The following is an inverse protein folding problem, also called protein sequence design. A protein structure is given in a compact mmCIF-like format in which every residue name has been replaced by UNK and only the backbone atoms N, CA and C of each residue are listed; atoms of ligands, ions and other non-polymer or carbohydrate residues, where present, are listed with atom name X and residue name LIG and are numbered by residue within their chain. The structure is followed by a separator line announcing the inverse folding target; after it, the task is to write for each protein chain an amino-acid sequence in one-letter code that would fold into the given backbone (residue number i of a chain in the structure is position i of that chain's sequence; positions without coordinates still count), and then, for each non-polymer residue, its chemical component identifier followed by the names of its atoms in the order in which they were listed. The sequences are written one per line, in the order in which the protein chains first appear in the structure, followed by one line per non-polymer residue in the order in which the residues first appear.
data_IF_830483238289
#
_entry.id   IF_830483238289
#
_cell.length_a   1.000
_cell.length_b   1.000
_cell.length_c   1.000
_cell.angle_alpha   90.00
_cell.angle_beta   90.00
_cell.angle_gamma   90.00
#
_symmetry.space_group_name_H-M   'P 1'
#
loop_
_entity.id
_entity.type
_entity.pdbx_description
1 polymer ?
#
# COMPACT_ATOMS: atom_id res chain seq x y z
N UNK A 1 21.28 15.94 -20.47
CA UNK A 1 21.44 14.64 -19.63
C UNK A 1 20.48 14.06 -19.35
N UNK A 2 19.04 14.73 -18.53
CA UNK A 2 18.10 14.13 -18.04
C UNK A 2 17.94 13.47 -19.19
N UNK A 3 17.10 14.00 -20.42
CA UNK A 3 16.48 13.34 -21.70
C UNK A 3 17.17 12.45 -21.73
N UNK A 4 18.29 11.85 -22.31
CA UNK A 4 19.15 11.11 -22.57
C UNK A 4 18.99 9.57 -21.54
N UNK A 5 19.43 9.90 -20.80
CA UNK A 5 19.22 8.93 -19.69
C UNK A 5 17.77 8.21 -19.68
N UNK A 6 16.63 9.25 -19.58
CA UNK A 6 15.16 8.79 -19.78
C UNK A 6 15.61 8.00 -21.46
N UNK A 7 15.56 8.34 -22.88
CA UNK A 7 15.38 7.88 -23.34
C UNK A 7 16.43 6.21 -23.83
N UNK A 8 17.67 6.47 -23.38
CA UNK A 8 18.33 5.16 -22.59
C UNK A 8 17.40 4.18 -22.16
N UNK A 9 16.86 4.25 -20.76
CA UNK A 9 16.29 3.44 -20.36
C UNK A 9 15.08 3.35 -20.74
N UNK A 10 14.01 3.65 -21.39
CA UNK A 10 13.04 3.77 -22.22
C UNK A 10 13.33 2.49 -23.21
N UNK A 11 14.21 2.45 -23.90
CA UNK A 11 14.70 1.89 -24.94
C UNK A 11 15.26 0.43 -24.23
N UNK A 12 15.86 0.41 -23.32
CA UNK A 12 15.86 -0.69 -22.53
C UNK A 12 14.50 -1.48 -21.98
N UNK A 13 13.61 -0.16 -21.42
CA UNK A 13 12.42 -0.77 -21.11
C UNK A 13 11.21 -1.42 -22.36
N UNK A 14 11.12 -0.89 -23.23
CA UNK A 14 10.27 -1.29 -24.59
C UNK A 14 11.11 -2.58 -25.50
N UNK A 15 12.58 -2.83 -25.46
CA UNK A 15 13.23 -3.89 -25.50
C UNK A 15 12.60 -5.33 -24.58
N UNK A 16 12.28 -5.21 -23.24
CA UNK A 16 11.93 -6.14 -22.71
C UNK A 16 10.30 -5.78 -22.60
N UNK A 17 9.50 -6.30 -23.90
CA UNK A 17 8.14 -6.97 -23.48
C UNK A 17 8.08 -8.58 -22.33
N UNK A 18 7.56 -7.95 -21.02
CA UNK A 18 7.23 -8.73 -20.02
C UNK A 18 7.78 -9.63 -19.52
N UNK A 19 8.32 -10.43 -20.64
CA UNK A 19 8.88 -12.10 -20.71
C UNK A 19 10.64 -11.98 -20.92
N UNK A 20 11.25 -10.82 -21.23
CA UNK A 20 12.54 -11.22 -21.76
C UNK A 20 13.63 -10.88 -19.94
N UNK A 21 14.61 -11.71 -19.94
CA UNK A 21 15.25 -11.37 -19.06
C UNK A 21 16.13 -10.34 -19.22
N UNK A 22 16.22 -9.28 -18.40
CA UNK A 22 17.44 -8.57 -18.31
C UNK A 22 18.31 -8.85 -18.58
N UNK A 23 19.54 -8.00 -19.29
CA UNK A 23 20.85 -8.72 -19.32
C UNK A 23 21.63 -8.34 -18.76
N UNK A 24 22.69 -8.73 -17.99
CA UNK A 24 23.41 -8.05 -16.74
C UNK A 24 24.18 -6.74 -16.83
N UNK A 25 23.96 -5.81 -18.41
CA UNK A 25 24.36 -4.78 -18.84
C UNK A 25 23.00 -4.11 -18.74
N UNK A 26 21.42 -4.43 -19.02
CA UNK A 26 20.60 -3.60 -18.75
C UNK A 26 20.32 -3.31 -17.61
N UNK A 27 20.57 -4.08 -16.77
CA UNK A 27 20.83 -4.25 -14.89
C UNK A 27 21.57 -3.27 -14.05
N UNK A 28 23.12 -3.07 -15.22
CA UNK A 28 24.00 -2.36 -14.52
C UNK A 28 23.32 -0.46 -14.90
N UNK A 29 22.76 -0.48 -16.50
CA UNK A 29 22.49 0.65 -16.62
C UNK A 29 21.43 0.71 -16.01
N UNK A 30 20.36 0.45 -15.60
CA UNK A 30 19.24 0.44 -14.52
C UNK A 30 19.88 1.29 -13.11
N UNK A 31 20.97 0.38 -12.56
CA UNK A 31 21.23 0.46 -10.93
C UNK A 31 21.81 2.09 -11.29
N UNK A 32 22.69 2.30 -12.48
CA UNK A 32 23.24 3.94 -12.55
C UNK A 32 21.98 4.84 -12.48
N UNK A 33 21.16 4.72 -13.46
CA UNK A 33 19.85 5.31 -13.59
C UNK A 33 19.16 5.79 -12.44
N UNK A 34 19.30 4.13 -11.71
CA UNK A 34 18.69 4.50 -10.04
C UNK A 34 19.38 5.49 -9.09
N UNK A 35 20.43 5.09 -9.15
CA UNK A 35 21.62 6.00 -8.47
C UNK A 35 21.89 7.22 -9.23
N UNK A 36 21.73 7.95 -10.05
CA UNK A 36 21.51 9.23 -10.88
C UNK A 36 20.56 10.18 -10.39
N UNK A 37 19.18 9.16 -10.42
CA UNK A 37 17.93 9.70 -10.11
C UNK A 37 17.98 9.83 -8.81
N UNK A 38 18.99 8.94 -7.74
CA UNK A 38 18.84 9.77 -6.41
C UNK A 38 19.32 10.66 -6.36
N UNK A 39 20.43 10.38 -6.30
CA UNK A 39 21.42 11.92 -6.41
C UNK A 39 20.66 13.23 -6.72
N UNK A 40 20.20 13.22 -7.90
CA UNK A 40 19.32 14.32 -8.41
C UNK A 40 17.90 15.05 -8.25
N UNK A 41 17.27 13.94 -7.03
CA UNK A 41 15.90 14.29 -6.54
C UNK A 41 14.94 13.50 -6.76
N UNK A 42 15.65 13.12 -8.39
CA UNK A 42 14.24 12.37 -8.99
C UNK A 42 13.99 10.78 -8.15
N UNK A 43 13.12 10.88 -7.35
CA UNK A 43 13.17 9.86 -6.46
C UNK A 43 12.62 9.13 -7.14
N UNK A 44 11.08 9.59 -7.56
CA UNK A 44 10.04 8.44 -8.76
C UNK A 44 11.20 7.32 -9.82
N UNK A 45 11.93 8.43 -10.46
CA UNK A 45 12.40 7.38 -11.47
C UNK A 45 13.09 6.62 -10.72
N UNK A 46 13.94 6.82 -9.43
CA UNK A 46 14.93 5.84 -8.48
C UNK A 46 14.31 4.90 -8.45
N UNK A 47 12.91 4.78 -8.07
CA UNK A 47 12.13 3.70 -7.16
C UNK A 47 11.83 2.99 -8.46
N UNK A 48 11.21 3.78 -10.00
CA UNK A 48 11.25 2.37 -10.66
C UNK A 48 11.93 2.02 -11.35
N UNK A 49 13.20 2.60 -11.35
CA UNK A 49 14.25 1.58 -11.46
C UNK A 49 14.47 0.84 -10.59
N UNK A 50 14.78 1.14 -9.40
CA UNK A 50 14.69 -0.58 -8.72
C UNK A 50 13.90 -1.40 -8.33
N UNK A 51 12.58 -1.45 -8.78
CA UNK A 51 11.03 -2.13 -8.76
C UNK A 51 11.45 -2.55 -10.03
N UNK A 52 12.04 -2.68 -11.40
CA UNK A 52 12.69 -2.98 -12.44
C UNK A 52 12.95 -3.84 -12.38
N UNK A 53 14.12 -3.90 -11.38
CA UNK A 53 15.63 -4.78 -11.24
C UNK A 53 14.51 -5.79 -10.22
N UNK A 54 14.04 -5.40 -9.54
CA UNK A 54 14.05 -6.24 -8.46
C UNK A 54 12.62 -7.04 -8.67
N UNK A 55 11.76 -6.39 -9.94
CA UNK A 55 10.69 -7.53 -10.79
C UNK A 55 11.65 -8.75 -10.92
N UNK A 56 12.74 -8.93 -11.83
CA UNK A 56 13.77 -10.19 -12.40
C UNK A 56 14.38 -10.64 -11.08
N UNK A 57 15.51 -9.94 -9.98
CA UNK A 57 16.10 -10.40 -9.25
C UNK A 57 15.35 -9.74 -7.68
N UNK A 58 13.76 -10.88 -7.76
CA UNK A 58 13.66 -10.36 -6.42
C UNK A 58 13.92 -10.19 -4.88
N UNK A 59 15.66 -11.14 -5.09
CA UNK A 59 16.46 -11.82 -3.84
C UNK A 59 17.57 -10.76 -3.52
N UNK A 60 17.59 -9.78 -4.19
CA UNK A 60 18.42 -8.40 -4.34
C UNK A 60 18.55 -7.55 -2.80
N UNK A 61 18.95 -8.21 -1.84
CA UNK A 61 18.33 -6.98 -0.43
C UNK A 61 19.04 -5.58 -0.71
N UNK A 62 20.40 -5.54 -1.03
CA UNK A 62 20.77 -4.24 -1.53
C UNK A 62 19.98 -3.14 -2.17
N UNK A 63 19.23 -3.72 -3.37
CA UNK A 63 18.47 -3.15 -4.12
C UNK A 63 17.49 -2.47 -3.53
N UNK A 64 16.76 -3.72 -2.46
CA UNK A 64 15.78 -3.49 -1.91
C UNK A 64 15.32 -2.68 -0.76
N UNK A 65 16.83 -2.94 -0.02
CA UNK A 65 17.51 -0.87 0.98
C UNK A 65 17.14 -0.12 0.37
N UNK A 66 18.03 -0.24 -0.57
CA UNK A 66 18.01 1.11 -1.27
C UNK A 66 16.36 1.74 -1.96
N UNK A 67 15.18 1.35 -2.46
CA UNK A 67 14.39 1.32 -2.32
C UNK A 67 13.74 1.60 -1.30
N UNK A 68 13.79 0.74 -0.30
CA UNK A 68 13.18 1.20 1.20
C UNK A 68 13.70 2.87 1.59
N UNK A 69 14.76 2.85 1.52
CA UNK A 69 14.97 4.34 2.18
C UNK A 69 14.65 5.46 1.30
N UNK A 70 14.26 5.21 -0.40
CA UNK A 70 13.70 5.95 -0.74
C UNK A 70 12.21 6.27 -0.85
N UNK A 71 11.15 5.28 -0.63
CA UNK A 71 10.04 4.97 -0.31
C UNK A 71 9.79 5.94 1.20
N UNK A 72 10.63 5.86 2.00
CA UNK A 72 11.12 6.58 3.32
C UNK A 72 10.90 8.41 3.11
N UNK A 73 11.63 8.71 2.02
CA UNK A 73 11.96 10.01 2.07
C UNK A 73 10.66 10.66 1.51
N UNK A 74 10.36 10.19 0.67
CA UNK A 74 9.45 9.90 -0.57
C UNK A 74 7.59 9.83 0.61
N UNK A 75 7.76 9.83 1.76
CA UNK A 75 6.94 9.59 2.63
C UNK A 75 5.66 8.20 1.88
N UNK A 76 6.17 7.69 1.14
CA UNK A 76 5.50 6.36 0.96
C UNK A 76 5.99 5.14 2.29
N UNK A 77 5.46 5.86 3.38
CA UNK A 77 6.12 4.82 4.47
C UNK A 77 5.59 3.17 4.23
N UNK A 78 4.38 3.16 3.88
CA UNK A 78 3.84 1.84 4.28
C UNK A 78 5.20 0.61 3.47
N UNK A 79 5.19 1.17 1.92
CA UNK A 79 6.53 0.84 1.29
C UNK A 79 7.33 0.64 1.76
N UNK A 80 7.93 1.49 2.42
CA UNK A 80 9.40 1.65 3.42
C UNK A 80 9.16 0.35 4.33
N UNK A 81 8.16 0.16 5.21
CA UNK A 81 8.47 -0.72 5.87
C UNK A 81 7.85 -2.31 5.71
N UNK A 82 7.00 -2.52 4.58
CA UNK A 82 7.06 -3.57 3.38
C UNK A 82 8.24 -4.11 3.42
N UNK A 83 9.40 -3.46 2.69
CA UNK A 83 10.46 -4.01 2.12
C UNK A 83 11.59 -3.95 2.85
N UNK A 84 10.97 -3.14 4.29
CA UNK A 84 12.82 -3.50 6.04
C UNK A 84 12.02 -4.99 6.41
N UNK A 85 10.40 -5.05 6.47
CA UNK A 85 9.70 -6.24 7.18
C UNK A 85 10.50 -7.50 5.78
N UNK A 86 10.57 -7.49 5.13
CA UNK A 86 11.28 -8.43 4.05
C UNK A 86 13.06 -8.71 4.42
N UNK A 87 13.68 -7.40 4.32
CA UNK A 87 15.21 -7.44 4.59
C UNK A 87 14.73 -8.16 6.04
N UNK A 88 14.37 -7.70 7.22
CA UNK A 88 14.01 -8.52 8.42
C UNK A 88 14.01 -10.18 8.59
N UNK A 89 12.94 -10.70 8.02
CA UNK A 89 12.85 -12.02 7.58
C UNK A 89 13.82 -12.95 7.46
N UNK A 90 14.93 -12.03 7.00
CA UNK A 90 16.00 -12.96 6.48
C UNK A 90 17.43 -12.85 7.76
N UNK A 91 17.34 -11.51 8.19
CA UNK A 91 18.40 -10.94 8.84
C UNK A 91 17.79 -9.90 10.34
N UNK A 92 16.71 -10.98 11.09
CA UNK A 92 16.05 -10.58 12.00
C UNK A 92 16.42 -9.37 13.02
N UNK A 93 18.08 -9.32 13.60
CA UNK A 93 18.31 -8.54 14.54
C UNK A 93 19.44 -7.43 13.61
N UNK A 94 19.21 -7.39 12.51
CA UNK A 94 20.09 -6.06 11.67
C UNK A 94 19.47 -4.72 12.52
N UNK A 95 20.60 -4.28 13.56
CA UNK A 95 20.14 -2.99 13.98
C UNK A 95 19.56 -2.05 12.65
N UNK A 96 20.33 -1.77 12.07
CA UNK A 96 19.93 -0.45 10.38
C UNK A 96 18.51 -0.90 9.90
N UNK A 97 18.42 -2.70 9.59
CA UNK A 97 17.11 -2.41 9.23
C UNK A 97 16.21 -2.51 10.23
N UNK A 98 16.58 -3.09 11.80
CA UNK A 98 15.30 -2.35 12.85
C UNK A 98 15.18 -1.05 13.08
N UNK A 99 16.26 -0.07 12.86
CA UNK A 99 15.85 1.52 13.41
C UNK A 99 15.47 1.76 12.13
N UNK A 100 15.33 1.87 10.68
CA UNK A 100 14.66 2.15 10.02
C UNK A 100 13.78 1.81 9.51
N UNK A 101 13.19 0.74 10.04
CA UNK A 101 11.83 0.13 10.58
C UNK A 101 11.18 0.62 11.08
N UNK A 102 11.71 0.87 12.76
CA UNK A 102 11.33 1.71 13.91
C UNK A 102 10.73 3.53 13.60
N UNK A 103 11.76 4.07 12.87
CA UNK A 103 11.81 5.37 12.47
C UNK A 103 10.24 5.39 11.48
N UNK A 104 10.15 4.11 10.39
CA UNK A 104 9.10 4.34 9.59
C UNK A 104 7.78 4.26 10.34
N UNK A 105 7.41 3.25 11.52
CA UNK A 105 6.79 3.12 12.17
C UNK A 105 6.13 4.47 13.26
N UNK A 106 7.54 4.95 13.51
CA UNK A 106 7.06 5.73 14.36
C UNK A 106 6.33 7.05 13.57
N UNK A 107 6.47 7.07 12.42
CA UNK A 107 6.06 8.52 11.45
C UNK A 107 4.65 7.78 11.69
N UNK A 108 4.06 6.48 11.12
CA UNK A 108 2.65 6.09 10.93
C UNK A 108 2.45 5.86 12.51
N UNK A 109 2.58 6.22 13.57
CA UNK A 109 1.70 6.15 15.06
C UNK A 109 1.99 5.33 15.07
N UNK A 110 2.58 4.01 14.73
CA UNK A 110 2.58 2.40 15.48
C UNK A 110 3.33 2.44 16.20
N UNK A 111 3.55 3.18 17.78
CA UNK A 111 4.53 3.06 18.35
C UNK A 111 4.92 1.72 18.82
N UNK A 112 3.70 0.74 19.50
CA UNK A 112 4.11 -0.49 19.93
C UNK A 112 5.07 -0.98 18.74
N UNK A 113 4.48 -1.43 17.49
CA UNK A 113 5.72 -2.06 16.63
C UNK A 113 7.23 -1.78 16.74
N UNK A 114 7.18 0.24 16.62
CA UNK A 114 8.54 0.51 16.53
C UNK A 114 9.00 0.72 18.15
N UNK A 115 8.31 0.36 19.24
CA UNK A 115 9.45 -0.22 20.81
C UNK A 115 9.59 -1.78 20.57
N UNK A 116 9.04 -2.65 19.71
CA UNK A 116 9.29 -4.14 19.29
C UNK A 116 10.13 -3.73 18.96
N UNK A 117 11.00 -2.89 17.84
CA UNK A 117 12.02 -3.13 16.72
C UNK A 117 13.18 -2.47 17.98
N UNK A 118 13.04 -1.57 18.62
CA UNK A 118 14.02 -0.54 19.22
C UNK A 118 14.46 -1.47 20.81
N UNK A 119 13.53 -2.44 21.65
CA UNK A 119 13.50 -3.11 22.36
C UNK A 119 14.71 -4.23 22.05
N UNK A 120 14.60 -4.61 20.83
CA UNK A 120 15.57 -5.76 20.26
C UNK A 120 16.82 -5.42 19.78
N UNK A 121 17.08 -4.28 19.60
CA UNK A 121 18.31 -3.64 19.51
C UNK A 121 18.98 -3.76 20.99
N UNK A 122 18.08 -2.97 21.85
CA UNK A 122 18.78 -2.77 23.52
C UNK A 122 18.68 -3.94 24.44
N UNK A 123 18.31 -4.82 23.62
CA UNK A 123 18.57 -6.80 23.97
C UNK A 123 20.00 -6.72 23.78
N UNK A 124 20.35 -6.59 22.50
CA UNK A 124 21.79 -6.94 22.14
C UNK A 124 22.47 -6.34 22.34
N UNK A 125 22.53 -4.41 22.50
CA UNK A 125 23.56 -3.49 23.14
C UNK A 125 22.40 -2.71 23.88
N UNK A 126 22.76 -2.90 25.11
CA UNK A 126 21.76 -1.62 25.93
C UNK A 126 22.19 0.17 25.87
N UNK A 127 23.38 0.24 25.47
CA UNK A 127 24.18 0.86 25.26
C UNK A 127 24.28 2.03 23.78
N UNK A 128 22.82 1.54 23.13
CA UNK A 128 22.98 2.07 21.96
C UNK A 128 22.02 3.41 21.88
N UNK A 129 23.55 4.18 21.38
CA UNK A 129 22.35 5.38 21.99
C UNK A 129 21.49 6.30 20.70
N UNK A 130 21.47 5.26 19.07
CA UNK A 130 20.57 5.80 18.51
C UNK A 130 18.99 5.15 18.98
N UNK A 131 19.10 3.56 19.38
CA UNK A 131 17.99 2.98 20.06
C UNK A 131 17.30 3.98 21.23
N UNK A 132 18.25 4.26 21.90
CA UNK A 132 18.06 4.85 23.52
C UNK A 132 17.33 6.41 23.19
N UNK A 133 18.24 6.75 21.92
CA UNK A 133 17.40 8.41 22.03
C UNK A 133 15.93 8.11 20.91
N UNK A 134 15.54 7.31 20.02
CA UNK A 134 14.39 6.83 19.28
C UNK A 134 13.87 6.60 20.41
N UNK A 135 13.85 5.40 21.39
CA UNK A 135 12.49 5.25 22.67
C UNK A 135 12.09 5.92 23.32
N UNK A 136 12.91 7.05 23.93
CA UNK A 136 12.93 8.31 24.68
C UNK A 136 12.10 9.21 23.87
N UNK A 137 12.29 9.35 22.44
CA UNK A 137 11.75 10.11 21.55
C UNK A 137 9.81 9.62 21.45
N UNK A 138 10.14 8.41 21.65
CA UNK A 138 8.95 7.23 21.13
C UNK A 138 7.67 7.12 22.14
N UNK A 139 8.67 7.58 23.45
CA UNK A 139 7.67 7.74 25.04
C UNK A 139 7.17 9.18 25.04
N UNK A 140 7.81 10.38 24.11
CA UNK A 140 7.06 11.54 24.36
C UNK A 140 5.79 11.35 23.72
N UNK A 141 6.06 11.21 22.62
CA UNK A 141 5.18 11.41 21.22
C UNK A 141 4.12 10.29 21.75
N UNK A 142 3.81 9.34 22.39
CA UNK A 142 2.62 8.59 23.00
C UNK A 142 2.07 9.30 23.78
N UNK A 143 2.83 9.94 24.87
CA UNK A 143 2.33 10.51 25.57
C UNK A 143 1.66 11.98 25.53
N UNK A 144 2.48 12.35 24.37
CA UNK A 144 1.81 13.62 23.68
C UNK A 144 0.22 12.99 23.08
N UNK A 145 -0.13 12.07 22.16
CA UNK A 145 -1.51 11.68 21.92
C UNK A 145 -2.42 11.55 22.65
N UNK A 146 -1.19 10.91 24.26
CA UNK A 146 -2.45 10.79 25.21
C UNK A 146 -3.29 11.61 25.69
N UNK A 147 -2.32 13.15 25.54
CA UNK A 147 -2.52 14.12 26.13
C UNK A 147 -3.78 14.70 25.22
N UNK A 148 -3.68 14.56 23.73
CA UNK A 148 -4.45 15.19 22.55
C UNK A 148 -5.83 14.38 22.80
N UNK A 149 -6.12 13.16 23.19
CA UNK A 149 -7.30 12.76 23.55
C UNK A 149 -7.83 12.74 24.89
N UNK A 150 -7.07 13.29 26.15
CA UNK A 150 -7.46 13.88 27.11
C UNK A 150 -8.18 15.32 26.30
N UNK A 151 -7.36 16.26 25.91
CA UNK A 151 -8.10 17.47 25.67
C UNK A 151 -9.64 17.62 25.24
N UNK A 152 -9.46 16.36 23.94
CA UNK A 152 -10.75 16.50 22.82
C UNK A 152 -12.02 16.18 24.28
N UNK A 153 -11.64 15.12 25.05
CA UNK A 153 -12.80 14.69 25.77
C UNK A 153 -12.88 15.52 27.00
N UNK A 154 -12.24 16.54 27.26
CA UNK A 154 -12.74 17.46 28.21
C UNK A 154 -13.58 18.32 27.52
N UNK A 155 -13.75 18.97 26.12
CA UNK A 155 -14.27 19.66 25.84
C UNK A 155 -15.94 18.71 25.09
N UNK A 156 -15.80 17.32 25.32
CA UNK A 156 -16.83 16.52 24.74
C UNK A 156 -17.67 16.59 26.10
N UNK A 157 -16.84 16.25 26.96
CA UNK A 157 -17.53 16.27 28.63
C UNK A 157 -18.48 17.56 28.59
N UNK A 158 -18.18 19.20 28.20
CA UNK A 158 -18.96 20.41 28.36
C UNK A 158 -19.61 20.29 26.93
N UNK A 159 -19.64 20.24 26.07
CA UNK A 159 -20.04 20.01 24.78
C UNK A 159 -20.17 18.68 24.21
N UNK A 160 -21.07 17.76 24.40
CA UNK A 160 -20.64 16.74 23.71
C UNK A 160 -21.38 16.20 22.45
N UNK A 161 -21.81 17.40 21.86
CA UNK A 161 -22.49 17.56 20.34
C UNK A 161 -21.21 18.38 19.64
N UNK A 162 -20.18 18.84 20.25
CA UNK A 162 -19.04 19.52 19.46
C UNK A 162 -18.67 18.99 18.04
N UNK A 163 -19.59 19.70 16.68
CA UNK A 163 -19.15 18.73 15.93
C UNK A 163 -17.72 18.66 15.37
N UNK A 164 -17.08 19.91 15.18
CA UNK A 164 -15.69 20.08 15.16
C UNK A 164 -14.68 18.74 16.25
N UNK A 165 -14.78 18.83 17.46
CA UNK A 165 -13.54 17.96 18.16
C UNK A 165 -14.13 16.83 18.32
N UNK A 166 -15.68 15.77 17.70
CA UNK A 166 -16.22 15.23 16.81
C UNK A 166 -14.93 14.46 16.09
N UNK A 167 -15.15 15.11 14.91
CA UNK A 167 -14.59 15.36 13.76
C UNK A 167 -12.63 14.92 13.67
N UNK A 168 -12.51 15.95 14.69
CA UNK A 168 -10.66 15.82 14.82
C UNK A 168 -10.79 14.27 15.66
N UNK A 169 -11.21 14.27 16.88
CA UNK A 169 -11.42 12.61 17.73
C UNK A 169 -11.59 11.88 16.69
N UNK A 170 -12.48 11.52 16.24
CA UNK A 170 -12.82 10.31 14.92
C UNK A 170 -11.68 9.83 14.35
N UNK A 171 -10.77 11.41 13.26
CA UNK A 171 -10.08 11.12 12.67
C UNK A 171 -8.57 10.96 13.44
N UNK A 172 -8.07 10.93 14.14
CA UNK A 172 -7.49 10.87 15.40
C UNK A 172 -7.33 9.50 15.73
N UNK A 173 -8.58 8.85 16.37
CA UNK A 173 -8.53 7.43 16.66
C UNK A 173 -8.33 6.27 14.96
N UNK A 174 -8.86 6.93 13.98
CA UNK A 174 -8.55 6.22 12.81
C UNK A 174 -6.84 6.19 12.44
N UNK A 175 -6.72 7.33 12.70
CA UNK A 175 -5.12 7.23 12.12
C UNK A 175 -4.01 6.89 13.48
N UNK A 176 -4.85 6.41 14.52
CA UNK A 176 -3.85 5.49 15.69
C UNK A 176 -4.68 4.02 15.67
N UNK A 177 -5.38 3.81 14.88
CA UNK A 177 -6.33 2.48 14.42
C UNK A 177 -7.15 1.62 15.16
N UNK A 178 -7.60 2.62 16.35
CA UNK A 178 -8.95 2.71 16.84
C UNK A 178 -9.87 3.02 16.07
N UNK A 179 -10.81 1.55 15.50
CA UNK A 179 -11.47 1.85 14.17
C UNK A 179 -13.00 1.96 14.93
N UNK A 180 -12.93 1.39 16.31
CA UNK A 180 -14.46 1.40 16.65
C UNK A 180 -14.79 2.81 17.42
N UNK A 181 -13.72 3.63 17.96
CA UNK A 181 -14.23 4.81 19.11
C UNK A 181 -13.86 5.94 17.11
N UNK A 182 -13.28 5.59 16.56
CA UNK A 182 -13.44 6.51 15.09
C UNK A 182 -14.96 6.16 14.71
N UNK A 183 -14.86 5.34 14.71
CA UNK A 183 -16.84 4.62 13.59
C UNK A 183 -18.03 5.76 14.65
N UNK A 184 -17.85 5.92 15.92
CA UNK A 184 -18.46 6.05 16.91
C UNK A 184 -18.46 7.43 16.47
N UNK A 185 -17.27 7.92 17.05
CA UNK A 185 -17.60 9.66 16.84
C UNK A 185 -17.61 10.31 15.38
N UNK A 186 -17.31 9.82 14.40
CA UNK A 186 -17.50 10.21 12.94
C UNK A 186 -18.91 9.84 12.50
N UNK A 187 -19.52 8.60 12.90
CA UNK A 187 -21.32 8.75 12.92
C UNK A 187 -21.96 9.43 13.94
N UNK A 188 -21.47 10.13 14.97
CA UNK A 188 -21.94 11.11 15.62
C UNK A 188 -21.92 12.52 14.73
N UNK A 189 -20.80 12.90 14.11
CA UNK A 189 -20.24 14.17 13.91
C UNK A 189 -21.20 14.37 12.43
N UNK A 190 -21.47 13.15 11.59
CA UNK A 190 -22.29 13.37 10.02
C UNK A 190 -23.69 13.51 10.53
N UNK A 191 -24.49 12.86 11.62
CA UNK A 191 -25.58 13.16 11.94
C UNK A 191 -25.31 14.72 12.62
N UNK A 192 -25.13 15.38 12.67
CA UNK A 192 -24.50 16.86 13.41
C UNK A 192 -25.11 17.58 12.59
N UNK A 193 -24.48 16.98 10.78
CA UNK A 193 -23.99 18.35 9.75
C UNK A 193 -22.57 18.79 9.91
N UNK A 194 -22.04 19.31 8.97
CA UNK A 194 -20.45 19.69 9.08
C UNK A 194 -20.39 20.45 7.81
N UNK A 195 -18.93 20.73 7.49
CA UNK A 195 -18.45 21.20 6.43
C UNK A 195 -18.44 20.02 5.14
N UNK A 196 -18.51 20.51 4.22
CA UNK A 196 -18.55 19.55 2.92
C UNK A 196 -17.49 18.70 3.10
N UNK A 197 -16.00 19.42 3.23
CA UNK A 197 -14.73 18.30 2.97
C UNK A 197 -14.80 17.81 4.22
N UNK A 198 -15.02 18.41 5.48
CA UNK A 198 -15.21 16.99 6.58
C UNK A 198 -15.86 15.70 6.54
N UNK A 199 -17.01 16.31 5.94
CA UNK A 199 -18.33 15.23 5.93
C UNK A 199 -18.03 14.19 4.39
N UNK A 200 -17.12 14.69 3.70
CA UNK A 200 -16.75 13.84 2.73
C UNK A 200 -15.67 12.71 3.12
N UNK A 201 -14.60 13.59 3.66
CA UNK A 201 -13.84 12.48 4.71
C UNK A 201 -13.97 12.04 6.02
N UNK A 202 -15.06 12.20 6.39
CA UNK A 202 -15.45 11.82 7.74
C UNK A 202 -16.68 10.40 7.01
N UNK A 203 -17.50 10.32 6.20
CA UNK A 203 -17.89 9.32 5.21
C UNK A 203 -16.93 8.42 4.20
N UNK A 204 -16.20 8.89 4.05
CA UNK A 204 -14.64 8.33 3.61
C UNK A 204 -14.24 7.27 4.04
N UNK A 205 -13.95 7.66 5.73
CA UNK A 205 -13.27 6.67 6.80
C UNK A 205 -14.43 5.66 7.01
N UNK A 206 -15.98 6.16 7.30
CA UNK A 206 -16.49 5.48 7.66
C UNK A 206 -16.93 4.20 6.73
N UNK A 207 -17.19 4.62 5.55
CA UNK A 207 -16.96 3.70 4.71
C UNK A 207 -15.80 2.79 4.47
N UNK A 208 -13.88 3.35 4.63
CA UNK A 208 -12.78 2.48 5.16
C UNK A 208 -13.19 1.19 6.30
N UNK A 209 -13.43 1.69 6.92
CA UNK A 209 -14.18 0.89 8.45
C UNK A 209 -14.87 -0.21 8.39
N UNK A 210 -16.54 0.23 7.65
CA UNK A 210 -17.14 -0.41 6.89
C UNK A 210 -16.95 -1.81 6.20
N UNK A 211 -15.97 -1.51 5.23
CA UNK A 211 -15.15 -2.26 4.07
C UNK A 211 -13.97 -3.35 5.29
N UNK A 212 -13.34 -2.22 5.68
CA UNK A 212 -12.76 -3.69 6.90
C UNK A 212 -13.52 -4.73 7.74
N UNK A 213 -14.54 -4.08 7.99
CA UNK A 213 -15.46 -5.43 8.16
C UNK A 213 -16.18 -6.24 7.54
N UNK A 214 -15.94 -6.02 6.75
CA UNK A 214 -16.70 -7.02 5.34
C UNK A 214 -17.79 -6.41 4.98
N UNK A 215 -18.29 -5.72 5.59
CA UNK A 215 -19.80 -4.76 5.08
C UNK A 215 -19.67 -3.69 4.00
N UNK A 216 -19.64 -4.65 3.10
CA UNK A 216 -19.16 -3.75 1.43
C UNK A 216 -20.29 -3.04 1.11
N UNK A 217 -21.87 -3.35 1.63
CA UNK A 217 -22.77 -2.42 1.50
C UNK A 217 -23.21 -1.39 2.04
N UNK A 218 -22.47 -1.40 3.20
CA UNK A 218 -22.59 -0.30 3.83
C UNK A 218 -21.63 0.69 3.68
N UNK A 219 -20.21 0.26 3.02
CA UNK A 219 -19.28 0.72 3.22
C UNK A 219 -19.67 1.36 1.48
N UNK A 220 -20.45 0.49 0.74
CA UNK A 220 -21.34 1.55 -0.73
C UNK A 220 -21.40 2.91 -0.19
N UNK A 221 -22.68 2.15 0.47
CA UNK A 221 -23.87 3.92 0.44
C UNK A 221 -22.76 4.92 1.51
N UNK A 222 -21.67 4.78 2.17
CA UNK A 222 -20.99 5.60 3.11
C UNK A 222 -20.09 6.68 1.57
N UNK A 223 -19.22 5.64 0.86
CA UNK A 223 -18.80 5.91 -0.62
C UNK A 223 -19.78 7.05 -1.32
N UNK A 224 -20.74 6.55 -1.39
CA UNK A 224 -21.76 7.31 -2.45
C UNK A 224 -22.51 8.71 -1.78
N UNK A 225 -21.96 8.95 -0.67
CA UNK A 225 -22.22 10.38 0.15
C UNK A 225 -21.11 10.86 0.01
N UNK A 226 -20.13 10.36 0.21
CA UNK A 226 -19.24 11.09 -0.20
C UNK A 226 -18.50 12.07 -1.54
N UNK A 227 -18.69 10.62 -2.52
CA UNK A 227 -19.11 11.28 -3.83
C UNK A 227 -20.34 12.11 -4.38
N UNK A 228 -21.32 12.27 -3.59
CA UNK A 228 -22.43 13.11 -3.51
C UNK A 228 -21.20 15.09 -3.31
N UNK A 229 -20.73 15.06 -2.61
CA UNK A 229 -20.20 16.20 -1.95
C UNK A 229 -19.20 16.71 -2.58
N UNK A 230 -18.04 15.54 -3.51
CA UNK A 230 -17.34 15.73 -4.56
C UNK A 230 -17.18 14.63 -5.51
N UNK A 231 -17.67 15.17 -7.00
CA UNK A 231 -18.31 14.08 -8.02
C UNK A 231 -17.35 13.50 -8.34
N UNK A 232 -16.00 14.38 -8.54
CA UNK A 232 -14.87 14.02 -9.58
C UNK A 232 -13.73 13.47 -8.78
N UNK A 233 -13.48 12.40 -8.01
CA UNK A 233 -12.55 12.05 -7.26
C UNK A 233 -11.59 10.48 -7.47
N UNK A 234 -10.84 10.24 -8.18
CA UNK A 234 -10.27 8.91 -8.60
C UNK A 234 -10.13 7.92 -7.40
N UNK A 235 -9.90 8.58 -5.97
CA UNK A 235 -9.84 7.40 -5.40
C UNK A 235 -11.00 7.28 -4.27
N UNK A 236 -12.60 7.56 -4.47
CA UNK A 236 -13.70 7.56 -4.40
C UNK A 236 -13.83 6.63 -5.25
N UNK A 237 -13.65 6.43 -6.74
CA UNK A 237 -13.97 5.33 -7.42
C UNK A 237 -13.55 4.55 -7.78
N UNK A 238 -11.96 4.02 -7.38
CA UNK A 238 -11.26 3.53 -6.74
C UNK A 238 -12.38 2.60 -5.81
N UNK A 239 -12.48 3.19 -4.62
CA UNK A 239 -13.11 2.26 -3.43
C UNK A 239 -14.35 1.86 -3.86
N UNK A 240 -15.49 2.37 -4.28
CA UNK A 240 -16.60 2.15 -4.93
C UNK A 240 -16.38 0.76 -5.86
N UNK A 241 -15.37 0.72 -7.13
CA UNK A 241 -15.43 -0.11 -7.99
C UNK A 241 -14.94 -1.55 -6.91
N UNK A 242 -13.92 -1.14 -6.02
CA UNK A 242 -13.16 -2.24 -4.87
C UNK A 242 -14.17 -3.24 -4.45
N UNK A 243 -15.72 -2.16 -3.72
CA UNK A 243 -17.11 -2.60 -3.13
C UNK A 243 -17.56 -3.45 -4.32
N UNK A 244 -17.93 -3.24 -5.27
CA UNK A 244 -18.56 -4.23 -6.24
C UNK A 244 -17.67 -5.24 -7.03
N UNK A 245 -16.39 -4.92 -6.67
CA UNK A 245 -15.56 -6.31 -6.97
C UNK A 245 -16.10 -7.41 -5.96
N UNK A 246 -15.42 -7.14 -4.46
CA UNK A 246 -15.84 -7.63 -3.35
C UNK A 246 -17.62 -8.29 -3.36
N UNK A 247 -18.31 -7.51 -3.91
CA UNK A 247 -19.92 -8.28 -3.87
C UNK A 247 -19.88 -9.20 -5.19
N UNK A 248 -18.86 -9.25 -5.98
CA UNK A 248 -18.44 -10.14 -7.31
C UNK A 248 -19.53 -9.43 -8.25
N UNK A 249 -19.77 -8.28 -8.37
CA UNK A 249 -20.31 -7.25 -9.37
C UNK A 249 -19.10 -6.45 -10.01
N UNK A 250 -18.61 -7.47 -10.92
CA UNK A 250 -17.28 -7.14 -11.92
C UNK A 250 -17.34 -6.15 -12.92
N UNK A 251 -18.50 -6.25 -13.45
CA UNK A 251 -19.36 -5.26 -14.71
C UNK A 251 -18.87 -3.66 -14.41
N UNK A 252 -20.19 -4.16 -13.18
CA UNK A 252 -19.82 -2.80 -12.59
C UNK A 252 -18.76 -1.92 -11.74
N UNK A 253 -17.70 -2.85 -11.22
CA UNK A 253 -16.73 -2.58 -10.38
C UNK A 253 -15.52 -2.43 -11.99
N UNK A 254 -15.71 -2.53 -13.11
CA UNK A 254 -14.52 -1.87 -14.42
C UNK A 254 -15.16 -1.27 -14.43
N UNK A 255 -16.27 -0.58 -14.38
CA UNK A 255 -16.90 0.80 -15.12
C UNK A 255 -16.36 1.85 -14.26
N UNK A 256 -16.42 1.45 -12.89
CA UNK A 256 -15.76 2.42 -11.25
C UNK A 256 -14.31 2.21 -11.90
N UNK A 257 -13.24 1.65 -11.80
CA UNK A 257 -11.99 1.66 -12.37
C UNK A 257 -11.72 2.82 -13.29
N UNK A 258 -12.96 2.40 -14.93
CA UNK A 258 -12.27 2.76 -15.81
C UNK A 258 -12.29 4.63 -15.68
N UNK A 259 -13.75 4.86 -15.00
CA UNK A 259 -13.32 6.46 -14.13
C UNK A 259 -12.39 6.95 -13.51
N UNK A 260 -11.84 6.03 -12.52
CA UNK A 260 -10.43 6.47 -12.18
C UNK A 260 -9.60 6.60 -13.02
N UNK A 261 -9.30 6.04 -13.62
CA UNK A 261 -8.42 5.30 -14.38
C UNK A 261 -8.16 6.75 -15.74
N UNK A 262 -9.62 7.17 -16.40
CA UNK A 262 -9.58 8.37 -16.92
C UNK A 262 -9.19 9.77 -16.39
N UNK A 263 -9.05 9.75 -15.08
CA UNK A 263 -8.86 10.83 -14.05
C UNK A 263 -7.65 10.89 -13.85
N UNK A 264 -6.68 9.85 -13.68
CA UNK A 264 -5.31 9.62 -13.52
C UNK A 264 -4.73 7.85 -13.49
N UNK A 265 -4.29 7.67 -13.74
CA UNK A 265 -3.50 6.58 -14.45
C UNK A 265 -2.84 6.10 -13.17
N UNK A 266 -3.19 4.96 -12.26
CA UNK A 266 -2.59 4.65 -11.66
C UNK A 266 -2.68 2.98 -11.18
N UNK A 267 -1.44 2.15 -11.28
CA UNK A 267 -1.00 1.22 -10.91
C UNK A 267 -1.96 0.07 -10.26
N UNK A 268 -2.42 0.90 -9.31
CA UNK A 268 -3.91 0.32 -8.44
C UNK A 268 -5.36 -0.07 -9.04
N UNK A 269 -5.49 1.08 -9.37
CA UNK A 269 -6.75 1.13 -10.42
C UNK A 269 -6.55 -0.13 -11.23
N UNK A 270 -5.27 -0.01 -12.35
CA UNK A 270 -5.10 -1.26 -13.62
C UNK A 270 -5.02 -2.13 -12.83
N UNK A 271 -4.31 -2.55 -11.73
CA UNK A 271 -4.83 -4.59 -11.11
C UNK A 271 -6.21 -4.23 -10.72
N UNK A 272 -6.71 -3.36 -9.78
CA UNK A 272 -7.74 -3.57 -9.76
C UNK A 272 -9.04 -3.79 -10.85
N UNK A 273 -9.04 -3.23 -12.12
CA UNK A 273 -9.50 -3.56 -12.86
C UNK A 273 -9.40 -4.92 -13.57
N UNK A 274 -7.91 -5.02 -13.59
CA UNK A 274 -7.30 -6.69 -14.04
C UNK A 274 -7.70 -7.41 -13.09
N UNK A 275 -7.91 -7.41 -12.16
CA UNK A 275 -8.99 -8.55 -11.42
C UNK A 275 -10.37 -8.14 -11.43
N UNK A 276 -11.09 -7.65 -12.21
CA UNK A 276 -12.37 -7.69 -12.56
C UNK A 276 -12.65 -8.58 -13.60
N UNK A 277 -11.30 -8.18 -14.58
CA UNK A 277 -11.11 -8.67 -15.94
C UNK A 277 -11.18 -10.26 -15.99
N UNK A 278 -10.25 -10.50 -15.04
CA UNK A 278 -9.56 -11.99 -14.89
C UNK A 278 -10.96 -12.54 -14.23
N UNK A 279 -11.65 -12.26 -13.18
CA UNK A 279 -12.91 -12.77 -12.51
C UNK A 279 -14.06 -13.07 -14.13
N UNK A 280 -14.48 -11.92 -14.86
CA UNK A 280 -14.77 -12.19 -16.01
C UNK A 280 -14.53 -13.23 -17.28
N UNK A 281 -13.24 -14.11 -16.95
CA UNK A 281 -12.60 -14.55 -17.60
C UNK A 281 -11.99 -14.11 -19.22
N UNK A 282 -11.61 -12.77 -18.72
CA UNK A 282 -11.29 -11.88 -20.10
C UNK A 282 -9.85 -11.27 -19.97
N UNK A 283 -9.04 -12.57 -20.16
CA UNK A 283 -7.98 -12.89 -19.40
C UNK A 283 -7.10 -12.28 -20.44
N UNK A 284 -7.07 -11.85 -21.18
CA UNK A 284 -5.97 -11.07 -22.31
C UNK A 284 -5.57 -9.49 -21.89
N UNK A 285 -7.52 -9.07 -21.27
CA UNK A 285 -7.47 -7.67 -20.91
C UNK A 285 -6.84 -8.05 -19.75
N UNK A 286 -7.06 -8.33 -18.61
CA UNK A 286 -6.15 -8.44 -16.85
C UNK A 286 -4.98 -9.06 -17.44
N UNK A 287 -4.39 -9.61 -18.78
CA UNK A 287 -3.06 -9.10 -18.51
C UNK A 287 -2.01 -7.92 -19.64
N UNK A 288 -3.41 -7.61 -19.73
CA UNK A 288 -2.89 -6.24 -20.29
C UNK A 288 -2.84 -5.15 -18.99
N UNK A 289 -3.54 -5.19 -17.99
CA UNK A 289 -3.22 -4.43 -16.74
C UNK A 289 -2.19 -5.00 -16.01
N UNK A 290 -2.47 -5.89 -15.75
CA UNK A 290 -1.33 -6.50 -14.98
C UNK A 290 -0.16 -6.06 -15.46
N UNK A 291 0.08 -6.03 -16.73
CA UNK A 291 1.61 -6.02 -17.44
C UNK A 291 1.65 -4.02 -17.08
N UNK A 292 0.83 -3.22 -17.43
CA UNK A 292 0.85 -2.22 -17.11
C UNK A 292 1.35 -1.59 -16.01
N UNK A 293 0.82 -2.15 -14.68
CA UNK A 293 1.42 -1.68 -13.56
C UNK A 293 2.84 -1.79 -13.21
N UNK A 294 3.53 -3.01 -14.08
CA UNK A 294 4.76 -2.84 -13.78
C UNK A 294 5.45 -1.98 -15.01
N UNK A 295 5.13 -1.17 -15.55
CA UNK A 295 5.69 0.03 -16.32
C UNK A 295 4.86 1.23 -16.34
N UNK A 296 3.65 1.29 -15.40
CA UNK A 296 3.83 2.81 -14.54
C UNK A 296 4.85 3.18 -13.91
N UNK A 297 4.88 4.23 -13.91
CA UNK A 297 5.67 5.25 -12.85
C UNK A 297 4.61 5.73 -12.12
N UNK A 298 3.99 4.91 -11.25
CA UNK A 298 3.65 4.85 -10.09
C UNK A 298 4.19 4.19 -9.01
N UNK A 299 5.19 5.19 -8.17
CA UNK A 299 5.62 4.16 -7.08
C UNK A 299 5.24 4.21 -5.90
N UNK A 300 3.77 4.22 -5.12
CA UNK A 300 2.89 3.84 -4.73
C UNK A 300 2.24 2.13 -4.64
N UNK A 301 2.64 1.76 -5.81
CA UNK A 301 2.01 0.09 -6.39
C UNK A 301 3.76 -0.55 -6.06
N UNK A 302 3.33 -1.28 -4.99
CA UNK A 302 4.66 -2.47 -5.27
C UNK A 302 3.90 -3.86 -5.83
N UNK A 303 4.09 -4.20 -6.70
CA UNK A 303 3.99 -4.97 -7.62
C UNK A 303 5.09 -6.03 -7.43
N UNK A 304 6.28 -5.56 -6.65
CA UNK A 304 7.18 -7.19 -5.77
C UNK A 304 6.46 -7.92 -4.71
N UNK A 305 5.20 -8.29 -5.20
CA UNK A 305 4.54 -9.01 -4.03
C UNK A 305 4.22 -10.58 -4.24
N UNK A 306 4.46 -11.75 -4.20
CA UNK A 306 3.03 -12.65 -4.16
C UNK A 306 2.13 -12.77 -5.14
N UNK A 307 1.05 -12.72 -4.45
CA UNK A 307 -0.30 -12.50 -4.87
C UNK A 307 -0.12 -11.76 -6.32
N UNK A 308 0.97 -10.79 -6.74
CA UNK A 308 0.86 -10.05 -7.65
C UNK A 308 1.78 -11.23 -8.72
N UNK A 309 2.22 -11.54 -8.28
CA UNK A 309 2.81 -12.93 -9.21
C UNK A 309 2.11 -14.05 -9.77
N UNK A 310 1.25 -14.62 -8.31
CA UNK A 310 0.38 -15.61 -8.45
C UNK A 310 -0.82 -15.22 -9.46
N UNK A 311 -1.13 -14.11 -9.43
CA UNK A 311 -2.67 -14.05 -10.37
C UNK A 311 -2.10 -13.68 -11.56
N UNK A 312 -0.84 -13.17 -12.06
CA UNK A 312 -0.43 -13.33 -13.18
C UNK A 312 -0.07 -14.95 -13.51
N UNK A 313 0.36 -15.47 -13.05
CA UNK A 313 0.70 -17.17 -13.55
C UNK A 313 -1.05 -17.42 -13.50
N UNK A 314 -1.57 -17.41 -12.86
CA UNK A 314 -3.45 -18.12 -13.01
C UNK A 314 -3.60 -17.71 -14.42
N UNK A 315 -3.47 -16.37 -14.32
CA UNK A 315 -3.88 -15.67 -15.94
C UNK A 315 -3.15 -15.84 -17.21
N UNK A 316 -1.86 -16.53 -17.25
CA UNK A 316 -0.84 -16.96 -18.26
C UNK A 316 -1.45 -18.55 -18.54
N UNK A 317 -1.51 -19.41 -17.38
CA UNK A 317 -2.25 -20.66 -17.41
C UNK A 317 -3.58 -20.56 -18.42
N UNK A 318 -4.70 -19.31 -18.04
CA UNK A 318 -5.79 -19.38 -18.16
C UNK A 318 -6.27 -19.05 -20.14
N UNK A 319 -5.02 -18.53 -20.23
CA UNK A 319 -4.37 -18.47 -22.02
C UNK A 319 -3.57 -19.63 -22.56
N UNK A 320 -2.81 -20.73 -21.91
CA UNK A 320 -2.26 -21.33 -22.43
C UNK A 320 -1.07 -21.49 -22.25
N UNK A 321 -0.50 -20.43 -21.62
CA UNK A 321 1.13 -19.85 -21.78
C UNK A 321 1.57 -20.34 -21.21
N UNK A 322 1.93 -21.64 -21.03
CA UNK A 322 2.39 -22.53 -19.80
C UNK A 322 4.02 -22.31 -19.30
N UNK A 323 4.70 -21.60 -20.12
CA UNK A 323 5.37 -21.50 -19.83
C UNK A 323 6.13 -19.73 -19.05
N UNK A 324 5.29 -19.21 -19.28
CA UNK A 324 5.04 -17.54 -18.69
C UNK A 324 4.53 -18.03 -17.51
N UNK A 325 3.34 -18.69 -17.35
CA UNK A 325 2.63 -19.02 -16.02
C UNK A 325 4.11 -19.91 -14.63
N UNK A 326 4.63 -20.76 -15.20
CA UNK A 326 5.69 -21.22 -14.53
C UNK A 326 6.78 -20.40 -14.31
N UNK A 327 6.71 -19.15 -14.77
CA UNK A 327 8.12 -18.28 -14.41
C UNK A 327 7.70 -17.46 -13.10
N UNK A 328 6.08 -16.90 -13.55
CA UNK A 328 5.62 -16.14 -12.62
C UNK A 328 5.32 -16.72 -11.74
N UNK A 329 4.85 -18.09 -11.29
CA UNK A 329 4.44 -19.05 -10.02
C UNK A 329 6.16 -19.37 -9.07
N UNK A 330 7.09 -19.26 -9.94
CA UNK A 330 8.80 -19.46 -9.43
C UNK A 330 8.80 -17.85 -8.67
N UNK A 331 8.38 -17.12 -9.71
CA UNK A 331 8.62 -16.06 -8.80
C UNK A 331 7.43 -15.80 -7.70
N UNK A 332 6.68 -15.89 -7.68
CA UNK A 332 5.38 -16.01 -6.34
C UNK A 332 6.02 -16.94 -5.32
N UNK A 333 6.95 -17.72 -5.48
CA UNK A 333 6.90 -18.75 -4.30
C UNK A 333 8.24 -18.02 -3.66
N UNK A 334 9.11 -16.91 -4.42
CA UNK A 334 10.37 -16.57 -3.73
C UNK A 334 9.73 -15.47 -2.62
N UNK A 335 8.29 -15.10 -2.75
CA UNK A 335 7.65 -13.79 -1.69
C UNK A 335 6.63 -14.58 -0.78
N UNK A 336 6.52 -16.05 -0.75
CA UNK A 336 5.61 -17.15 -0.06
C UNK A 336 5.65 -16.70 1.57
N UNK A 337 6.98 -16.72 1.83
CA UNK A 337 7.91 -16.54 3.35
C UNK A 337 7.48 -14.95 3.84
N UNK A 338 6.61 -14.26 2.82
CA UNK A 338 6.17 -12.56 3.20
C UNK A 338 4.36 -12.98 3.11
N UNK A 339 4.37 -13.38 4.69
CA UNK A 339 2.77 -13.28 4.97
C UNK A 339 2.02 -12.22 3.62
N UNK A 340 0.86 -12.56 3.33
CA UNK A 340 0.44 -11.57 2.36
C UNK A 340 -0.33 -10.54 2.69
N UNK A 341 0.33 -9.52 3.85
CA UNK A 341 -0.27 -8.53 4.11
C UNK A 341 -0.15 -7.09 3.32
N UNK A 342 -0.13 -7.19 2.24
CA UNK A 342 -0.13 -6.24 0.71
C UNK A 342 -1.03 -5.91 0.22
N UNK A 343 -1.19 -7.34 -0.17
CA UNK A 343 -2.71 -7.34 -1.23
C UNK A 343 -3.64 -6.33 -1.00
N UNK A 344 -4.42 -6.44 -0.08
CA UNK A 344 -5.67 -5.52 0.75
C UNK A 344 -5.18 -4.56 0.78
N UNK A 345 -4.17 -4.04 1.84
CA UNK A 345 -3.90 -2.81 1.71
C UNK A 345 -3.59 -1.71 0.69
N UNK A 346 -2.77 -2.59 -0.15
CA UNK A 346 -2.69 -1.67 -1.61
C UNK A 346 -3.80 -1.30 -2.32
N UNK A 347 -4.82 -2.13 -2.01
CA UNK A 347 -6.27 -2.05 -2.63
C UNK A 347 -6.76 -0.41 -2.06
N UNK A 348 -7.24 -0.64 -0.61
CA UNK A 348 -7.92 0.54 0.10
C UNK A 348 -7.44 1.67 0.55
N UNK A 349 -6.16 1.62 0.22
CA UNK A 349 -5.24 2.91 0.78
C UNK A 349 -5.22 3.01 2.75
N UNK A 350 -6.05 1.86 3.30
CA UNK A 350 -6.01 2.27 4.34
C UNK A 350 -5.28 2.27 5.49
N UNK A 351 -5.20 3.15 6.27
CA UNK A 351 -4.82 3.41 7.50
C UNK A 351 -4.43 1.66 7.99
N UNK A 352 -3.24 1.19 7.94
CA UNK A 352 -2.15 0.50 8.92
C UNK A 352 -2.73 -0.76 10.26
N UNK A 353 -3.80 -0.49 10.55
CA UNK A 353 -3.77 -2.25 11.49
C UNK A 353 -5.31 -2.52 11.01
N UNK A 354 -5.68 -2.87 9.54
CA UNK A 354 -6.96 -3.40 9.08
C UNK A 354 -6.66 -5.23 9.00
N UNK A 355 -7.26 -5.70 9.83
CA UNK A 355 -7.53 -7.59 9.75
C UNK A 355 -8.11 -7.70 8.57
N UNK A 356 -7.88 -7.04 7.50
CA UNK A 356 -8.56 -7.63 6.04
C UNK A 356 -8.06 -8.56 5.78
N UNK A 357 -6.78 -8.60 5.90
CA UNK A 357 -5.64 -9.66 5.61
C UNK A 357 -6.16 -11.51 4.99
N UNK A 358 -7.21 -11.94 6.09
CA UNK A 358 -7.68 -13.49 5.98
C UNK A 358 -8.66 -13.82 4.94
N UNK A 359 -8.80 -13.04 4.04
CA UNK A 359 -9.96 -13.55 2.60
C UNK A 359 -9.60 -14.25 1.70
N UNK A 360 -8.07 -14.19 1.27
CA UNK A 360 -7.85 -14.94 -0.11
C UNK A 360 -7.24 -15.65 0.21
N UNK A 361 -6.14 -16.07 1.12
CA UNK A 361 -5.74 -17.32 1.57
C UNK A 361 -7.12 -18.73 1.73
N UNK A 362 -8.09 -18.39 2.21
CA UNK A 362 -9.43 -19.56 2.19
C UNK A 362 -9.58 -19.92 0.75
N UNK A 363 -10.01 -19.43 -0.42
CA UNK A 363 -9.82 -20.13 -1.36
C UNK A 363 -8.76 -20.80 -2.13
N UNK A 364 -7.59 -19.86 -2.26
CA UNK A 364 -6.41 -20.87 -2.96
C UNK A 364 -6.29 -22.63 -2.28
N UNK A 365 -7.14 -22.72 -0.80
CA UNK A 365 -6.72 -24.14 -0.79
C UNK A 365 -7.47 -25.44 -1.48
N UNK A 366 -8.13 -25.13 -2.26
CA UNK A 366 -9.08 -25.72 -3.10
C UNK A 366 -8.84 -26.17 -4.42
N UNK A 367 -7.61 -25.69 -4.45
CA UNK A 367 -6.84 -25.95 -6.19
C UNK A 367 -5.95 -27.15 -6.34
N UNK A 368 -5.39 -26.98 -4.70
CA UNK A 368 -4.13 -28.14 -4.99
C UNK A 368 -4.94 -29.66 -4.74
N UNK A 369 -5.85 -30.19 -5.12
CA UNK A 369 -6.22 -31.11 -5.24
C UNK A 369 -6.59 -31.95 -6.30
#
# INVERSE_FOLDING_TARGET
MKKTIIIIAVAVILSSCGTLKLSDGAVDILMRGAKTATEVGAYEDAVHFYSRILFQYPDDDAVRLKRALIYYRTLYIQNAVDDLSYLLKKNPDDKTLLLNRALALTDMRNYDAALRDVKRILQDNDNDAAAIELNEELQTLHNRDVKTVLGYNTVLSENPDDPIVLYKRGMFFFDSGDTEMAASDLAKFVSLSGDAVMLKDAYTVLGDISAMKNAYNDALVYYEKAYTLQTVDAEIYKRIGYMHYCNADYETAVTYYNRAIKIIKKSDFLYGRGLCYYALGKYKKALSDFNACIFNYDISFNFCNSEFYEIRALTYDKIEAKDQAKIEYRNASRYTNVKADCGHRLFMGISKNSPLVIFHASKTKRISQ
#
